data_IF_815703419122
#
_entry.id   IF_815703419122
#
_cell.length_a   1.000
_cell.length_b   1.000
_cell.length_c   1.000
_cell.angle_alpha   90.00
_cell.angle_beta   90.00
_cell.angle_gamma   90.00
#
_symmetry.space_group_name_H-M   'P 1'
#
loop_
_entity.id
_entity.type
_entity.pdbx_description
1 polymer ?
#
# COMPACT_ATOMS: atom_id res chain seq x y z
N UNK A 1 11.65 -5.59 8.98
CA UNK A 1 10.33 -6.55 8.27
C UNK A 1 10.59 -7.68 8.07
N UNK A 2 9.90 -8.61 8.30
CA UNK A 2 9.85 -10.24 8.50
C UNK A 2 9.02 -10.31 7.25
N UNK A 3 9.44 -11.48 6.56
CA UNK A 3 9.10 -12.61 5.45
C UNK A 3 8.16 -13.77 6.81
N UNK A 4 7.22 -14.22 6.44
CA UNK A 4 6.29 -15.31 7.02
C UNK A 4 5.87 -16.11 6.40
N UNK A 5 5.90 -17.31 6.56
CA UNK A 5 5.84 -18.62 5.55
C UNK A 5 4.58 -19.73 6.62
N UNK A 6 3.44 -19.65 5.81
CA UNK A 6 2.58 -20.51 6.55
C UNK A 6 1.86 -21.30 5.75
N UNK A 7 2.64 -22.65 5.98
CA UNK A 7 2.75 -23.50 4.31
C UNK A 7 3.06 -23.21 3.08
N UNK A 8 2.17 -23.25 2.16
CA UNK A 8 2.41 -22.30 0.64
C UNK A 8 2.48 -20.65 0.96
N UNK A 9 1.58 -20.17 1.73
CA UNK A 9 1.63 -18.89 1.81
C UNK A 9 2.90 -18.15 2.36
N UNK A 10 3.28 -16.75 1.88
CA UNK A 10 4.23 -16.20 1.79
C UNK A 10 3.39 -14.71 2.28
N UNK A 11 4.00 -13.93 3.18
CA UNK A 11 3.64 -12.74 3.50
C UNK A 11 4.80 -11.89 3.90
N UNK A 12 3.95 -10.46 4.13
CA UNK A 12 5.42 -9.79 4.72
C UNK A 12 4.89 -8.91 5.67
N UNK A 13 5.56 -9.07 7.01
CA UNK A 13 5.35 -8.02 8.52
C UNK A 13 6.48 -6.94 8.66
N UNK A 14 5.90 -5.89 9.43
CA UNK A 14 6.81 -4.59 9.60
C UNK A 14 6.89 -4.71 11.07
N UNK A 15 8.23 -4.96 11.55
CA UNK A 15 8.69 -4.98 12.64
C UNK A 15 8.41 -3.82 14.02
N UNK A 16 8.89 -2.74 12.97
CA UNK A 16 8.24 -1.59 14.09
C UNK A 16 6.83 -1.76 14.49
N UNK A 17 5.68 -2.20 13.63
CA UNK A 17 4.62 -2.33 13.94
C UNK A 17 3.71 -4.12 14.94
N UNK A 18 4.57 -4.86 14.36
CA UNK A 18 4.69 -6.26 15.20
C UNK A 18 5.31 -5.94 16.98
N UNK A 19 5.99 -5.20 16.92
CA UNK A 19 6.04 -4.74 18.24
C UNK A 19 5.52 -3.87 18.97
N UNK A 20 4.96 -3.13 18.73
CA UNK A 20 3.26 -2.86 19.41
C UNK A 20 2.37 -3.62 19.77
N UNK A 21 2.47 -4.86 19.43
CA UNK A 21 1.15 -5.79 19.52
C UNK A 21 -0.07 -5.31 19.31
N UNK A 22 -0.66 -4.56 19.07
CA UNK A 22 -1.78 -3.22 18.59
C UNK A 22 -2.92 -3.69 17.21
N UNK A 23 -1.78 -4.38 16.52
CA UNK A 23 -2.44 -4.10 14.68
C UNK A 23 -1.90 -5.59 14.27
N UNK A 24 -2.61 -5.93 13.72
CA UNK A 24 -2.50 -7.48 12.60
C UNK A 24 -2.18 -6.65 11.12
N UNK A 25 -1.33 -7.33 10.55
CA UNK A 25 -1.14 -6.52 9.45
C UNK A 25 -0.49 -7.62 8.23
N UNK A 26 -0.23 -7.44 6.81
CA UNK A 26 0.01 -8.29 5.98
C UNK A 26 0.32 -7.37 4.55
N UNK A 27 1.35 -7.37 4.07
CA UNK A 27 1.70 -7.33 2.40
C UNK A 27 1.83 -8.60 1.93
N UNK A 28 1.15 -9.26 1.07
CA UNK A 28 0.50 -10.43 0.31
C UNK A 28 1.92 -10.48 -0.75
N UNK A 29 2.40 -11.83 -0.42
CA UNK A 29 3.54 -11.98 -1.75
C UNK A 29 2.14 -12.58 -3.21
N UNK A 30 3.10 -13.21 -4.26
CA UNK A 30 1.76 -13.69 -4.88
C UNK A 30 2.18 -15.34 -4.87
N UNK A 31 2.36 -15.45 -3.91
CA UNK A 31 2.71 -17.44 -3.36
C UNK A 31 1.33 -17.66 -2.17
N UNK A 32 1.35 -18.69 -2.51
CA UNK A 32 0.22 -19.75 -1.66
C UNK A 32 -1.10 -19.51 -1.80
N UNK A 33 -1.80 -18.77 -2.54
CA UNK A 33 -3.17 -18.75 -3.09
C UNK A 33 -3.71 -20.15 -4.26
N UNK A 34 -4.26 -19.71 -4.59
CA UNK A 34 -5.32 -20.67 -5.69
C UNK A 34 -5.60 -20.27 -6.89
N UNK A 35 -5.22 -18.83 -7.51
CA UNK A 35 -5.04 -18.53 -8.83
C UNK A 35 -4.33 -19.31 -9.57
N UNK A 36 -5.28 -19.11 -10.72
CA UNK A 36 -4.00 -20.15 -12.04
C UNK A 36 -3.76 -19.10 -12.99
N UNK A 37 -3.13 -19.08 -14.13
CA UNK A 37 -2.18 -18.56 -15.14
C UNK A 37 -1.44 -17.72 -14.99
N UNK A 38 -1.41 -16.01 -15.31
CA UNK A 38 -1.52 -14.91 -15.19
C UNK A 38 -1.25 -14.19 -13.46
N UNK A 39 -2.71 -15.01 -12.95
CA UNK A 39 -2.83 -14.43 -11.72
C UNK A 39 -1.96 -15.48 -10.61
N UNK A 40 -1.36 -16.24 -11.12
CA UNK A 40 -0.62 -17.26 -10.30
C UNK A 40 0.14 -16.52 -9.10
N UNK A 41 -0.54 -17.04 -7.84
CA UNK A 41 -1.10 -17.79 -7.41
C UNK A 41 -2.24 -17.05 -6.39
N UNK A 42 -2.01 -16.15 -5.94
CA UNK A 42 -2.44 -14.86 -4.61
C UNK A 42 -2.76 -13.79 -5.10
N UNK A 43 -3.55 -13.83 -6.17
CA UNK A 43 -4.26 -12.76 -6.81
C UNK A 43 -5.97 -12.22 -5.49
N UNK A 44 -5.84 -10.99 -5.32
CA UNK A 44 -6.28 -10.36 -4.23
C UNK A 44 -7.25 -9.05 -5.15
N UNK A 45 -7.29 -9.08 -6.23
CA UNK A 45 -7.99 -8.15 -7.24
C UNK A 45 -9.33 -8.37 -7.72
N UNK A 46 -10.17 -8.59 -7.66
CA UNK A 46 -11.72 -9.12 -8.19
C UNK A 46 -11.77 -8.60 -9.04
N UNK A 47 -11.54 -7.30 -9.73
CA UNK A 47 -11.41 -6.34 -10.56
C UNK A 47 -10.52 -6.61 -11.95
N UNK A 48 -9.76 -8.27 -11.93
CA UNK A 48 -8.10 -8.33 -12.37
C UNK A 48 -9.26 -9.26 -13.82
N UNK A 49 -10.22 -9.40 -14.21
CA UNK A 49 -10.57 -10.79 -14.99
C UNK A 49 -10.67 -12.23 -14.58
N UNK A 50 -10.16 -12.50 -13.32
CA UNK A 50 -10.46 -13.81 -13.17
C UNK A 50 -11.69 -13.81 -12.28
N UNK A 51 -12.34 -15.43 -12.11
CA UNK A 51 -13.35 -15.95 -11.34
C UNK A 51 -13.40 -15.26 -10.48
N UNK A 52 -14.40 -14.70 -9.40
CA UNK A 52 -14.30 -14.23 -8.19
C UNK A 52 -13.64 -15.30 -7.34
N UNK A 53 -13.97 -16.62 -7.16
CA UNK A 53 -14.32 -18.21 -6.16
C UNK A 53 -12.99 -18.30 -6.18
N UNK A 54 -11.95 -18.51 -6.84
CA UNK A 54 -10.59 -18.28 -6.84
C UNK A 54 -9.91 -16.70 -5.43
N UNK A 55 -10.49 -15.72 -5.86
CA UNK A 55 -10.18 -14.47 -5.02
C UNK A 55 -10.51 -14.51 -3.90
N UNK A 56 -11.78 -15.38 -4.03
CA UNK A 56 -12.52 -14.95 -2.43
C UNK A 56 -11.82 -16.04 -1.34
N UNK A 57 -11.07 -17.19 -2.45
CA UNK A 57 -10.39 -18.30 -1.18
C UNK A 57 -9.14 -17.64 -0.62
N UNK A 58 -8.12 -16.91 -1.56
CA UNK A 58 -7.38 -16.13 -1.51
C UNK A 58 -7.55 -15.27 -0.45
N UNK A 59 -8.94 -14.50 -0.43
CA UNK A 59 -9.10 -13.87 1.06
C UNK A 59 -9.12 -14.55 2.14
N UNK A 60 -10.05 -15.65 2.53
CA UNK A 60 -9.86 -16.78 3.73
C UNK A 60 -8.69 -17.28 3.76
N UNK A 61 -7.56 -17.43 2.58
CA UNK A 61 -6.31 -18.13 3.32
C UNK A 61 -5.57 -16.98 4.02
N UNK A 62 -5.78 -15.83 3.54
CA UNK A 62 -4.84 -14.71 4.32
C UNK A 62 -5.76 -14.50 5.31
N UNK A 63 -6.88 -14.37 5.66
CA UNK A 63 -7.50 -14.45 6.97
C UNK A 63 -7.12 -14.80 8.04
N UNK A 64 -7.61 -16.53 7.72
CA UNK A 64 -6.74 -17.80 8.31
C UNK A 64 -5.41 -17.57 9.15
N UNK A 65 -4.32 -17.15 8.19
CA UNK A 65 -3.29 -17.05 8.57
C UNK A 65 -2.79 -15.46 9.31
N UNK A 66 -3.61 -14.90 9.16
CA UNK A 66 -3.25 -13.21 10.08
C UNK A 66 -4.35 -13.74 11.25
N UNK A 67 -4.96 -14.09 10.82
CA UNK A 67 -6.16 -14.13 12.05
C UNK A 67 -7.26 -12.83 11.68
N UNK A 68 -7.54 -12.75 10.88
CA UNK A 68 -8.36 -11.01 10.17
C UNK A 68 -9.86 -12.16 10.54
N UNK A 69 -10.55 -10.73 10.12
CA UNK A 69 -12.40 -11.38 10.12
C UNK A 69 -12.54 -11.29 8.74
N UNK A 70 -12.51 -12.67 8.25
CA UNK A 70 -12.88 -12.28 6.99
C UNK A 70 -14.31 -12.25 6.06
N UNK A 71 -15.20 -11.72 6.63
CA UNK A 71 -16.33 -11.25 6.51
C UNK A 71 -16.24 -9.86 6.65
N UNK A 72 -15.27 -8.99 7.38
CA UNK A 72 -15.08 -6.99 7.66
C UNK A 72 -14.34 -6.92 6.41
N UNK A 73 -13.29 -7.16 5.48
CA UNK A 73 -12.51 -6.93 4.69
C UNK A 73 -13.16 -5.60 4.01
N UNK A 74 -12.47 -4.08 3.83
CA UNK A 74 -12.88 -3.11 3.23
C UNK A 74 -12.06 -2.87 2.31
N UNK A 75 -12.16 -2.70 0.90
CA UNK A 75 -11.38 -2.26 -0.37
C UNK A 75 -11.50 -0.81 -0.80
N UNK A 76 -10.31 -0.19 -0.62
CA UNK A 76 -10.64 0.87 -1.78
C UNK A 76 -10.47 0.56 -3.11
N UNK A 77 -11.26 1.84 -3.76
CA UNK A 77 -11.51 1.63 -5.40
C UNK A 77 -10.58 2.96 -6.05
N UNK A 78 -9.05 2.53 -6.59
CA UNK A 78 -8.02 3.41 -6.27
C UNK A 78 -8.16 4.22 -7.51
N UNK A 79 -7.81 5.17 -7.69
CA UNK A 79 -8.01 6.06 -9.42
C UNK A 79 -6.52 6.90 -9.50
N UNK A 80 -5.76 6.76 -8.08
CA UNK A 80 -4.55 7.52 -7.76
C UNK A 80 -5.09 8.79 -7.97
N UNK A 81 -5.62 8.89 -6.91
CA UNK A 81 -6.15 10.54 -6.41
C UNK A 81 -5.39 10.73 -4.83
N UNK A 82 -6.07 11.59 -3.89
CA UNK A 82 -5.73 11.74 -2.73
C UNK A 82 -6.74 11.73 -1.87
N UNK A 83 -7.97 11.27 -2.26
CA UNK A 83 -8.92 11.09 -1.27
C UNK A 83 -8.87 10.05 -0.48
N UNK A 84 -9.03 10.45 0.49
CA UNK A 84 -9.24 9.06 2.11
C UNK A 84 -10.75 9.16 2.83
N UNK A 85 -10.88 8.20 3.03
CA UNK A 85 -12.37 7.32 3.38
C UNK A 85 -12.15 7.20 5.01
N UNK A 86 -12.93 7.74 5.62
CA UNK A 86 -12.86 6.81 7.00
C UNK A 86 -14.38 5.64 6.70
N UNK A 87 -13.52 4.71 7.64
CA UNK A 87 -14.48 3.06 7.58
C UNK A 87 -15.19 3.15 8.53
N UNK A 88 -15.88 2.62 8.81
CA UNK A 88 -16.95 2.33 10.21
C UNK A 88 -17.94 0.92 10.02
N UNK A 89 -17.96 0.44 10.80
CA UNK A 89 -18.88 -1.12 11.13
C UNK A 89 -19.57 -1.28 9.96
N UNK A 90 -20.43 0.01 9.72
CA UNK A 90 -21.33 -0.48 8.39
C UNK A 90 -20.77 -0.65 6.92
N UNK A 91 -19.05 -0.55 6.89
CA UNK A 91 -18.53 -1.08 5.38
C UNK A 91 -18.15 -2.05 5.51
N UNK A 92 -18.08 -2.94 6.64
CA UNK A 92 -17.61 -4.30 6.61
C UNK A 92 -17.93 -5.02 5.54
N UNK A 93 -17.32 -5.80 4.93
CA UNK A 93 -17.27 -6.66 3.32
C UNK A 93 -17.65 -5.67 2.10
N UNK A 94 -17.51 -4.57 2.35
CA UNK A 94 -17.78 -3.25 0.99
C UNK A 94 -16.41 -3.81 -0.09
N UNK A 95 -16.26 -4.33 -1.20
CA UNK A 95 -15.84 -4.55 -2.37
C UNK A 95 -14.85 -5.84 -2.50
N UNK A 96 -15.34 -6.51 -1.22
CA UNK A 96 -14.89 -8.16 -1.35
C UNK A 96 -15.99 -9.10 -1.03
N UNK A 97 -17.23 -9.07 -0.19
CA UNK A 97 -18.35 -9.78 -0.49
C UNK A 97 -19.49 -8.64 -0.82
N UNK A 98 -19.69 -7.66 -0.49
CA UNK A 98 -20.50 -7.01 -0.99
C UNK A 98 -20.05 -5.98 -2.21
N UNK A 99 -21.30 -4.88 -2.56
CA UNK A 99 -20.88 -3.85 -3.75
C UNK A 99 -20.26 -2.50 -2.44
N UNK A 100 -19.07 -2.29 -2.99
CA UNK A 100 -18.11 -1.04 -2.61
C UNK A 100 -19.23 0.32 -2.25
N UNK A 101 -19.97 0.80 -3.16
CA UNK A 101 -20.85 1.76 -2.96
C UNK A 101 -20.11 3.26 -3.04
N UNK A 102 -18.59 3.01 -2.92
CA UNK A 102 -17.86 4.18 -3.44
C UNK A 102 -16.80 3.80 -4.26
N UNK A 103 -16.39 4.66 -4.97
CA UNK A 103 -15.39 5.42 -6.26
C UNK A 103 -14.25 6.60 -5.79
N UNK A 104 -13.30 6.16 -6.62
CA UNK A 104 -11.87 7.36 -6.32
C UNK A 104 -11.36 7.61 -5.10
N UNK A 105 -10.90 6.40 -4.45
CA UNK A 105 -10.54 6.71 -2.99
C UNK A 105 -9.24 5.97 -3.09
N UNK A 106 -8.20 6.59 -2.41
CA UNK A 106 -6.28 5.88 -2.58
C UNK A 106 -6.10 5.83 -1.11
N UNK A 107 -6.94 6.32 -0.10
CA UNK A 107 -6.63 5.74 1.47
C UNK A 107 -7.77 5.58 2.22
N UNK A 108 -7.70 4.83 2.94
CA UNK A 108 -8.80 4.35 4.01
C UNK A 108 -8.11 4.64 5.81
N UNK A 109 -9.22 4.81 6.31
CA UNK A 109 -8.38 4.87 7.68
C UNK A 109 -9.96 4.87 8.63
N UNK A 110 -9.94 3.90 9.77
CA UNK A 110 -10.81 3.99 10.90
C UNK A 110 -9.91 3.42 12.31
N UNK A 111 -10.69 3.51 13.09
CA UNK A 111 -10.66 3.61 14.68
C UNK A 111 -11.22 2.29 15.17
N UNK A 112 -12.00 1.82 14.11
CA UNK A 112 -13.14 0.76 14.59
C UNK A 112 -12.23 -0.90 14.44
N UNK A 113 -12.30 -1.64 15.71
CA UNK A 113 -12.19 -2.94 15.50
C UNK A 113 -12.27 -3.58 14.78
N UNK A 114 -11.75 -4.74 14.57
CA UNK A 114 -11.87 -5.82 13.90
C UNK A 114 -12.17 -5.53 11.93
N UNK A 115 -11.83 -4.47 11.26
CA UNK A 115 -12.00 -4.33 10.33
C UNK A 115 -10.42 -3.73 9.57
N UNK A 116 -10.11 -4.77 8.69
CA UNK A 116 -9.15 -5.26 7.56
C UNK A 116 -9.25 -4.24 6.57
N UNK A 117 -8.63 -3.08 6.47
CA UNK A 117 -8.47 -2.48 5.17
C UNK A 117 -7.31 -2.50 4.36
N UNK A 118 -7.96 -2.65 3.03
CA UNK A 118 -7.47 -3.16 2.11
C UNK A 118 -6.90 -2.08 0.79
N UNK A 119 -5.27 -2.21 0.48
CA UNK A 119 -5.48 -1.50 -0.42
C UNK A 119 -4.59 -2.53 -1.36
N UNK A 120 -4.52 -2.23 -2.79
CA UNK A 120 -3.80 -3.21 -4.17
C UNK A 120 -2.74 -2.25 -4.63
N UNK A 121 -1.35 -3.18 -4.34
CA UNK A 121 -0.15 -2.53 -5.43
C UNK A 121 0.42 -3.61 -6.44
N UNK A 122 0.58 -3.44 -7.29
CA UNK A 122 2.06 -3.97 -8.21
C UNK A 122 2.74 -2.85 -8.94
N UNK A 123 3.74 -2.60 -7.84
CA UNK A 123 4.97 -0.79 -8.12
C UNK A 123 4.24 -0.06 -7.18
N UNK A 124 3.20 0.50 -7.55
CA UNK A 124 2.99 1.72 -6.27
C UNK A 124 3.14 1.64 -4.93
N UNK A 125 3.30 2.70 -4.04
CA UNK A 125 3.72 2.26 -2.75
C UNK A 125 2.50 2.06 -1.39
N UNK A 126 2.69 0.95 -0.86
CA UNK A 126 1.90 1.10 0.18
C UNK A 126 2.53 1.43 1.46
N UNK A 127 1.70 2.73 2.00
CA UNK A 127 1.41 3.15 3.43
C UNK A 127 1.08 2.91 4.34
N UNK A 128 0.95 2.39 5.32
CA UNK A 128 0.29 1.99 6.22
C UNK A 128 0.86 2.62 8.06
N UNK A 129 -0.21 3.23 8.52
CA UNK A 129 -0.12 3.86 9.58
C UNK A 129 -0.71 3.40 11.02
N UNK A 130 -0.08 3.30 11.84
CA UNK A 130 -0.68 3.17 13.36
C UNK A 130 -0.80 4.05 14.20
N UNK A 131 -1.81 4.79 14.40
CA UNK A 131 -2.04 5.38 15.89
C UNK A 131 -2.31 4.91 17.05
N UNK A 132 -0.77 4.64 17.52
CA UNK A 132 -0.90 3.93 19.26
C UNK A 132 -2.16 4.30 20.11
N UNK A 133 -1.81 5.29 20.62
CA UNK A 133 -3.07 6.37 21.08
C UNK A 133 -4.75 6.20 20.79
N UNK A 134 -4.73 6.72 20.06
CA UNK A 134 -6.04 6.66 19.46
C UNK A 134 -6.85 5.34 19.00
N UNK A 135 -5.82 4.53 18.41
CA UNK A 135 -6.01 3.03 18.17
C UNK A 135 -6.73 3.00 17.20
N UNK A 136 -5.94 3.88 16.05
CA UNK A 136 -6.29 4.05 14.94
C UNK A 136 -5.42 3.34 13.37
N UNK A 137 -5.90 3.80 12.71
CA UNK A 137 -5.22 2.63 11.38
C UNK A 137 -5.84 3.15 10.12
N UNK A 138 -4.43 3.24 9.48
CA UNK A 138 -4.31 4.09 7.99
C UNK A 138 -3.76 3.29 6.75
N UNK A 139 -4.60 2.90 5.84
CA UNK A 139 -3.52 2.37 4.65
C UNK A 139 -3.65 3.40 3.01
N UNK A 140 -2.88 3.67 2.93
CA UNK A 140 -3.09 4.59 2.03
C UNK A 140 -2.30 3.94 0.40
N UNK A 141 -2.74 4.07 -0.57
CA UNK A 141 -1.83 3.65 -2.01
C UNK A 141 -1.32 5.17 -2.64
N UNK A 142 -0.20 5.27 -2.32
CA UNK A 142 0.86 6.09 -2.76
C UNK A 142 1.72 6.07 -4.09
N UNK A 143 0.69 5.52 -5.14
CA UNK A 143 1.75 5.66 -6.67
C UNK A 143 2.07 6.89 -6.81
N UNK A 144 2.80 6.78 -8.39
CA UNK A 144 3.71 8.02 -8.24
C UNK A 144 3.02 9.59 -8.32
N UNK A 145 1.54 9.21 -8.64
CA UNK A 145 0.76 10.71 -8.79
C UNK A 145 0.51 11.22 -7.34
N UNK A 146 -0.23 9.97 -6.64
CA UNK A 146 -0.82 10.09 -5.10
C UNK A 146 0.61 10.86 -4.61
N UNK A 147 1.60 10.29 -5.09
CA UNK A 147 2.68 10.38 -4.06
C UNK A 147 3.18 12.07 -4.70
N UNK A 148 3.50 12.43 -5.59
CA UNK A 148 3.59 13.77 -6.50
C UNK A 148 2.61 14.73 -5.98
N UNK A 149 1.13 14.44 -5.01
CA UNK A 149 -0.05 15.00 -4.74
C UNK A 149 0.54 15.08 -2.99
N UNK A 150 1.54 14.44 -2.80
CA UNK A 150 1.84 14.29 -0.81
C UNK A 150 1.01 13.18 -0.16
N UNK A 151 -0.17 12.40 -0.92
CA UNK A 151 -1.03 11.59 -0.44
C UNK A 151 -0.60 11.02 1.31
N UNK A 152 0.60 10.44 1.42
CA UNK A 152 1.17 9.91 2.60
C UNK A 152 0.79 11.24 3.68
N UNK A 153 0.85 12.39 3.14
CA UNK A 153 0.63 13.67 4.01
C UNK A 153 -0.74 13.53 4.39
N UNK A 154 -1.22 13.49 3.47
CA UNK A 154 -2.93 13.69 3.17
C UNK A 154 -3.38 12.53 4.37
N UNK A 155 -3.31 11.32 3.56
CA UNK A 155 -3.82 10.30 4.73
C UNK A 155 -3.39 10.76 6.40
N UNK A 156 -2.48 11.18 6.52
CA UNK A 156 -2.16 11.44 8.38
C UNK A 156 -3.29 12.82 8.29
N UNK A 157 -3.05 13.90 7.50
CA UNK A 157 -4.03 14.78 7.95
C UNK A 157 -5.40 14.40 7.96
N UNK A 158 -5.92 13.53 7.33
CA UNK A 158 -7.26 13.16 7.59
C UNK A 158 -7.63 12.33 8.72
N UNK A 159 -6.32 11.87 9.60
CA UNK A 159 -6.41 10.84 10.71
C UNK A 159 -6.23 12.03 11.78
N UNK A 160 -5.47 13.06 11.96
CA UNK A 160 -5.57 13.89 13.02
C UNK A 160 -7.07 14.18 12.79
N UNK A 161 -7.46 14.84 11.72
CA UNK A 161 -8.96 15.46 12.09
C UNK A 161 -9.73 14.61 12.41
N UNK A 162 -10.15 13.47 12.13
CA UNK A 162 -11.16 12.59 12.46
C UNK A 162 -11.44 11.68 13.86
N UNK A 163 -9.87 11.97 13.89
CA UNK A 163 -9.48 10.99 15.26
C UNK A 163 -8.08 11.33 16.13
N UNK A 164 -7.96 12.84 16.15
CA UNK A 164 -7.01 13.16 16.83
C UNK A 164 -5.56 12.50 16.63
N UNK A 165 -4.99 12.51 16.01
CA UNK A 165 -3.65 11.67 15.65
C UNK A 165 -3.25 12.47 16.21
N UNK A 166 -1.73 12.65 16.70
CA UNK A 166 -0.64 13.38 16.92
C UNK A 166 0.32 12.35 16.18
N UNK A 167 1.02 12.95 15.46
CA UNK A 167 2.34 12.46 14.32
C UNK A 167 3.18 11.76 15.02
N UNK A 168 3.63 12.33 16.28
CA UNK A 168 4.54 11.83 17.09
C UNK A 168 4.03 10.28 17.71
N UNK A 169 2.88 10.06 17.86
CA UNK A 169 2.05 8.53 18.32
C UNK A 169 1.89 7.66 17.53
N UNK A 170 2.68 8.46 15.60
CA UNK A 170 2.28 7.17 14.86
C UNK A 170 3.29 6.48 14.56
N UNK A 171 3.05 5.17 14.27
CA UNK A 171 3.86 4.11 13.70
C UNK A 171 3.76 4.04 12.24
N UNK A 172 4.27 3.86 11.31
CA UNK A 172 4.17 3.87 9.70
C UNK A 172 5.51 2.86 9.49
N UNK A 173 4.86 2.13 8.01
CA UNK A 173 5.61 1.36 7.42
C UNK A 173 5.31 1.58 5.69
N UNK A 174 6.49 1.69 4.94
CA UNK A 174 6.44 1.56 3.38
C UNK A 174 6.80 0.30 2.90
N UNK A 175 5.39 -0.25 2.36
CA UNK A 175 5.91 -1.94 1.95
C UNK A 175 6.47 -1.91 0.54
N UNK A 176 6.49 -2.76 0.02
CA UNK A 176 7.07 -3.30 -1.12
C UNK A 176 6.49 -2.52 -2.49
N UNK A 177 7.65 -2.09 -3.64
CA UNK A 177 6.65 -1.42 -4.58
C UNK A 177 8.03 -1.30 -5.49
N UNK A 178 7.98 -0.47 -6.32
CA UNK A 178 9.19 -0.17 -7.46
C UNK A 178 9.70 0.86 -6.72
N UNK A 179 11.42 0.20 -6.60
CA UNK A 179 12.54 0.58 -6.18
C UNK A 179 13.06 1.78 -6.87
N UNK A 180 14.12 2.86 -6.68
CA UNK A 180 14.44 3.40 -7.07
C UNK A 180 15.45 2.84 -8.83
N UNK A 181 16.01 2.16 -8.31
CA UNK A 181 16.51 1.30 -9.26
C UNK A 181 15.99 0.55 -10.42
N UNK A 182 14.39 0.59 -10.70
CA UNK A 182 13.46 0.61 -11.64
C UNK A 182 12.38 1.52 -12.14
N UNK A 183 12.20 2.39 -11.60
CA UNK A 183 11.47 3.48 -11.27
C UNK A 183 12.38 4.67 -12.22
N UNK A 184 12.08 4.25 -13.02
CA UNK A 184 12.34 5.53 -14.59
C UNK A 184 11.13 6.02 -14.97
N UNK A 185 11.20 7.78 -15.07
CA UNK A 185 10.59 8.57 -14.99
C UNK A 185 10.69 9.58 -16.03
N UNK A 186 9.98 10.35 -16.47
CA UNK A 186 10.34 11.76 -17.98
C UNK A 186 9.73 12.93 -17.03
N UNK A 187 10.32 13.64 -18.17
CA UNK A 187 10.08 14.81 -17.07
C UNK A 187 8.70 15.56 -16.74
N UNK A 188 7.51 15.18 -17.55
CA UNK A 188 6.13 15.50 -17.12
C UNK A 188 5.77 14.38 -15.33
N UNK A 189 6.85 13.60 -15.02
CA UNK A 189 6.55 13.24 -13.66
C UNK A 189 7.50 14.13 -12.67
N UNK A 190 8.60 14.30 -13.20
CA UNK A 190 9.41 15.09 -12.60
C UNK A 190 8.83 16.64 -11.83
N UNK A 191 8.35 17.11 -13.06
CA UNK A 191 7.26 18.35 -12.76
C UNK A 191 6.51 17.98 -11.96
N UNK A 192 5.84 17.29 -11.83
CA UNK A 192 4.90 17.24 -11.00
C UNK A 192 5.18 16.73 -9.61
N UNK A 193 6.39 16.79 -9.26
CA UNK A 193 6.79 16.71 -7.90
C UNK A 193 7.85 17.47 -7.60
N UNK A 194 8.33 18.11 -8.58
CA UNK A 194 9.06 19.67 -8.42
C UNK A 194 7.98 20.79 -8.23
N UNK A 195 6.75 21.12 -8.54
CA UNK A 195 5.66 21.87 -7.96
C UNK A 195 5.09 21.46 -6.67
N UNK A 196 5.28 20.47 -5.79
CA UNK A 196 5.01 19.86 -4.68
C UNK A 196 5.80 19.83 -3.51
N UNK A 197 7.02 19.08 -4.13
CA UNK A 197 7.91 18.65 -2.92
C UNK A 197 9.23 19.69 -3.73
N UNK A 198 9.41 20.54 -2.63
CA UNK A 198 10.44 21.54 -2.57
C UNK A 198 12.17 20.61 -2.54
N UNK A 199 12.12 19.60 -2.47
CA UNK A 199 13.41 18.68 -1.77
C UNK A 199 13.38 18.03 -3.35
N UNK A 200 12.65 17.92 -4.14
CA UNK A 200 12.55 16.77 -4.91
C UNK A 200 14.02 16.50 -5.79
N UNK A 201 14.85 17.16 -6.17
CA UNK A 201 16.14 17.23 -6.51
C UNK A 201 16.81 16.18 -5.75
N UNK A 202 16.53 15.92 -4.75
CA UNK A 202 17.34 14.95 -3.72
C UNK A 202 16.91 13.46 -3.52
N UNK A 203 15.62 13.39 -4.26
CA UNK A 203 15.35 11.63 -4.51
C UNK A 203 15.32 11.25 -5.94
N UNK A 204 15.88 11.97 -6.80
CA UNK A 204 15.84 12.34 -8.30
C UNK A 204 17.15 12.32 -8.55
N UNK A 205 18.01 11.42 -9.74
CA UNK A 205 18.90 11.12 -10.21
C UNK A 205 18.69 11.33 -12.19
N UNK A 206 19.66 12.14 -12.90
CA UNK A 206 19.50 10.78 -14.31
C UNK A 206 19.65 9.70 -14.63
N UNK A 207 18.56 8.92 -15.25
CA UNK A 207 19.17 7.91 -15.95
C UNK A 207 20.28 7.79 -16.54
N UNK A 208 21.10 7.18 -16.88
CA UNK A 208 22.15 7.11 -17.31
C UNK A 208 22.07 6.44 -18.20
N UNK A 209 21.20 5.18 -18.32
CA UNK A 209 21.10 4.45 -19.51
C UNK A 209 20.30 5.05 -20.88
N UNK A 210 19.48 6.24 -20.82
CA UNK A 210 18.43 7.26 -21.42
C UNK A 210 18.48 8.64 -21.29
N UNK A 211 18.93 9.29 -22.34
CA UNK A 211 18.43 10.61 -21.94
C UNK A 211 17.17 11.59 -21.83
N UNK A 212 17.05 11.81 -21.01
CA UNK A 212 15.72 12.97 -20.59
C UNK A 212 14.96 11.98 -19.84
N UNK A 213 15.24 10.99 -19.18
CA UNK A 213 14.91 10.05 -18.18
C UNK A 213 15.81 10.06 -16.79
N UNK A 214 14.66 9.75 -16.30
CA UNK A 214 15.32 9.67 -14.33
C UNK A 214 14.76 8.76 -13.74
N UNK A 215 15.84 8.58 -12.88
CA UNK A 215 15.23 7.44 -11.62
C UNK A 215 15.26 8.28 -10.36
N UNK A 216 13.51 8.09 -9.89
CA UNK A 216 13.47 8.48 -8.59
C UNK A 216 13.18 7.04 -7.19
N UNK A 217 13.09 8.25 -6.23
CA UNK A 217 12.88 7.29 -4.78
C UNK A 217 11.51 7.38 -4.44
N UNK A 218 10.36 6.84 -4.74
CA UNK A 218 9.52 7.24 -4.06
C UNK A 218 9.34 6.71 -2.80
N UNK A 219 10.23 5.96 -2.08
CA UNK A 219 10.20 5.17 -0.72
C UNK A 219 10.41 6.13 -0.09
N UNK A 220 11.59 6.68 -0.53
CA UNK A 220 12.12 7.90 0.69
C UNK A 220 11.45 9.48 0.26
N UNK A 221 10.71 9.25 -0.98
CA UNK A 221 9.67 10.85 -1.25
C UNK A 221 8.74 10.52 0.34
N UNK A 222 7.77 9.21 0.45
CA UNK A 222 6.72 9.14 1.23
C UNK A 222 7.04 9.26 2.32
N UNK A 223 8.30 8.44 2.94
CA UNK A 223 9.14 8.36 4.60
C UNK A 223 9.68 9.83 4.89
N UNK A 224 9.86 11.13 3.80
CA UNK A 224 10.09 11.98 4.28
C UNK A 224 8.86 13.26 4.54
N UNK A 225 7.50 13.28 3.45
CA UNK A 225 6.48 13.97 3.90
C UNK A 225 6.01 12.96 4.89
N UNK A 226 6.13 11.99 5.76
CA UNK A 226 6.02 11.28 6.83
C UNK A 226 6.75 12.11 7.86
N UNK A 227 7.68 11.87 8.28
CA UNK A 227 8.81 12.88 9.07
C UNK A 227 8.99 14.11 8.92
N UNK A 228 8.39 14.87 7.79
CA UNK A 228 8.10 15.91 7.89
C UNK A 228 6.67 16.63 8.68
N UNK A 229 5.77 15.85 8.58
CA UNK A 229 4.90 15.98 9.75
C UNK A 229 4.74 15.68 11.20
N UNK A 230 6.17 14.77 11.47
CA UNK A 230 6.47 14.69 13.02
C UNK A 230 6.27 13.30 12.62
N UNK A 231 6.03 12.04 12.04
CA UNK A 231 6.32 10.79 12.43
C UNK A 231 7.78 10.83 12.16
N UNK A 232 7.92 9.57 13.45
CA UNK A 232 9.60 9.38 13.82
C UNK A 232 9.82 7.51 13.62
N UNK A 233 9.08 6.70 13.59
CA UNK A 233 8.95 5.55 13.58
C UNK A 233 8.33 5.29 12.18
N UNK A 234 9.49 5.22 11.06
CA UNK A 234 9.08 4.34 9.95
C UNK A 234 10.03 3.56 9.31
N UNK A 235 9.70 2.70 9.13
CA UNK A 235 10.04 1.48 8.45
C UNK A 235 10.00 1.09 7.25
N UNK A 236 11.09 1.00 5.94
CA UNK A 236 10.87 1.10 4.53
C UNK A 236 11.65 -0.89 4.52
N UNK A 237 10.42 -1.40 3.95
CA UNK A 237 10.96 -2.72 3.20
C UNK A 237 12.21 -2.92 2.74
N UNK A 238 12.01 -1.79 1.70
CA UNK A 238 13.53 -2.14 0.85
C UNK A 238 13.18 -3.38 -0.23
N UNK A 239 12.06 -3.65 -1.20
CA UNK A 239 11.40 -4.87 -1.82
C UNK A 239 11.51 -3.68 -2.90
N UNK A 240 11.32 -4.09 -4.05
CA UNK A 240 11.59 -3.98 -5.39
C UNK A 240 10.78 -4.80 -5.91
N UNK A 241 9.62 -4.70 -6.26
CA UNK A 241 8.51 -5.21 -7.07
C UNK A 241 8.97 -5.79 -8.48
N UNK A 242 9.75 -4.91 -9.14
CA UNK A 242 10.20 -5.35 -10.20
C UNK A 242 11.45 -5.95 -10.43
N UNK A 243 12.42 -6.03 -9.18
CA UNK A 243 13.23 -6.97 -9.26
C UNK A 243 13.31 -8.10 -8.62
N UNK A 244 11.96 -8.28 -8.33
CA UNK A 244 11.63 -9.63 -7.51
C UNK A 244 10.50 -10.25 -8.20
N UNK A 245 10.04 -9.97 -9.35
CA UNK A 245 8.85 -11.19 -9.89
C UNK A 245 8.84 -11.83 -9.56
N UNK A 246 9.46 -12.88 -8.83
CA UNK A 246 9.07 -14.19 -8.58
C UNK A 246 8.04 -14.31 -7.45
N UNK A 247 8.72 -13.45 -6.43
CA UNK A 247 7.67 -12.76 -5.38
C UNK A 247 6.55 -12.16 -5.36
N UNK A 248 6.68 -10.86 -6.31
CA UNK A 248 5.70 -10.05 -6.55
C UNK A 248 4.92 -10.04 -8.18
N UNK A 249 3.53 -9.19 -7.80
CA UNK A 249 3.61 -8.67 -9.30
C UNK A 249 3.98 -7.39 -9.18
N UNK A 250 4.16 -7.19 -10.77
CA UNK A 250 4.98 -5.86 -11.27
C UNK A 250 3.98 -5.48 -12.78
N UNK A 251 3.23 -4.17 -12.28
CA UNK A 251 2.87 -3.41 -13.46
C UNK A 251 4.45 -3.13 -14.34
N UNK A 252 5.13 -2.57 -13.99
CA UNK A 252 6.55 -2.12 -14.97
C UNK A 252 6.99 -3.70 -15.43
N UNK A 253 7.24 -4.48 -14.97
CA UNK A 253 7.95 -5.45 -15.43
C UNK A 253 6.57 -6.47 -16.37
N UNK A 254 5.79 -6.86 -15.62
CA UNK A 254 4.35 -7.94 -16.36
C UNK A 254 3.25 -6.89 -17.24
N UNK A 255 3.74 -5.53 -17.11
CA UNK A 255 2.02 -5.25 -17.89
C UNK A 255 1.05 -5.72 -17.81
N UNK A 256 0.08 -5.78 -18.94
CA UNK A 256 -1.34 -6.12 -18.10
C UNK A 256 -1.49 -7.43 -17.62
N UNK A 257 -0.09 -8.48 -17.98
CA UNK A 257 -0.41 -9.63 -17.29
C UNK A 257 -0.34 -9.70 -15.89
N UNK A 258 0.27 -8.77 -14.96
CA UNK A 258 -0.36 -8.60 -13.65
C UNK A 258 -1.81 -8.97 -13.02
N UNK A 259 -1.69 -9.32 -11.73
CA UNK A 259 -2.79 -9.39 -11.23
C UNK A 259 -3.11 -8.18 -10.16
#
# INVERSE_FOLDING_TARGET
>A
MAIIKKGNLEYITFENLEKTGMVKHAFTTRHGGVSTEHWATMNMGLARGEEKEPVWENYRILADAVGFSVDNYVTSQQTHTTNVRKVTVEDKGKGVWTDRGYTDVDGLITNEKNIPLVIFGADCVPVFLLDKKNKAIGVAHCGWMGTGKRMAEKILQEMMKEFGTDPADVTAAIGPSIGKCCFQVDAPVLNLFKENIPWTDEIVEPDPSQEGKYKMDLWECNRRLLAEMGVKDIEISNLCTKCDQERFYSHRGMGEKRS
#
